data_IF_209395564969
#
_entry.id   IF_209395564969
#
_cell.length_a   1.000
_cell.length_b   1.000
_cell.length_c   1.000
_cell.angle_alpha   90.00
_cell.angle_beta   90.00
_cell.angle_gamma   90.00
#
_symmetry.space_group_name_H-M   'P 1'
#
loop_
_entity.id
_entity.type
_entity.pdbx_description
1 polymer ?
#
# COMPACT_ATOMS: atom_id res chain seq x y z
N UNK A 1 19.07 5.97 -7.27
CA UNK A 1 18.57 4.94 -7.52
C UNK A 1 17.74 4.23 -6.02
N UNK A 2 16.63 4.80 -6.33
CA UNK A 2 15.96 4.65 -5.46
C UNK A 2 14.94 3.37 -6.51
N UNK A 3 14.92 1.80 -5.35
CA UNK A 3 14.47 0.80 -5.65
C UNK A 3 12.79 1.62 -5.79
N UNK A 4 12.04 0.18 -6.52
CA UNK A 4 10.33 -0.08 -6.30
C UNK A 4 10.25 0.02 -4.57
N UNK A 5 9.02 0.93 -3.89
CA UNK A 5 8.89 0.82 -2.84
C UNK A 5 7.14 0.55 -1.91
N UNK A 6 7.60 -0.75 -1.96
CA UNK A 6 6.16 -1.51 -1.52
C UNK A 6 5.94 -1.21 -0.14
N UNK A 7 4.19 -0.86 0.15
CA UNK A 7 3.57 -0.60 1.64
C UNK A 7 3.96 -1.22 2.24
N UNK A 8 4.18 -1.27 3.62
CA UNK A 8 3.94 -2.05 4.69
C UNK A 8 2.26 -2.49 4.85
N UNK A 9 2.62 -4.30 5.31
CA UNK A 9 1.49 -5.01 5.00
C UNK A 9 0.68 -4.60 6.33
N UNK A 10 -0.46 -4.14 6.35
CA UNK A 10 -1.16 -3.96 7.06
C UNK A 10 -1.83 -4.94 8.45
N UNK A 11 -1.30 -6.27 7.64
CA UNK A 11 -1.75 -7.47 9.14
C UNK A 11 0.22 -7.71 9.30
N UNK A 12 1.00 -6.81 9.11
CA UNK A 12 2.33 -7.26 9.77
C UNK A 12 2.21 -6.37 11.06
N UNK A 13 2.85 -7.74 11.81
CA UNK A 13 2.91 -7.36 13.92
C UNK A 13 4.04 -5.93 13.76
N UNK A 14 3.71 -5.48 14.74
CA UNK A 14 4.51 -4.28 15.44
C UNK A 14 4.82 -3.63 16.28
N UNK A 15 5.38 -3.28 17.28
CA UNK A 15 5.15 -2.84 18.54
C UNK A 15 4.19 -2.37 19.15
N UNK A 16 3.62 -1.06 19.12
CA UNK A 16 1.94 -0.74 18.87
C UNK A 16 2.24 0.22 17.37
N UNK A 17 1.00 -0.03 16.95
CA UNK A 17 -0.30 -1.37 17.41
C UNK A 17 0.15 -2.68 16.74
N UNK A 18 -0.77 -3.78 17.57
CA UNK A 18 0.18 -5.01 17.45
C UNK A 18 -0.27 -5.28 15.79
N UNK A 19 -1.12 -5.10 14.94
CA UNK A 19 -1.33 -4.90 13.52
C UNK A 19 -2.12 -3.43 13.23
N UNK A 20 -2.44 -2.89 12.06
CA UNK A 20 -3.14 -2.11 11.65
C UNK A 20 -4.45 -2.36 11.58
N UNK A 21 -4.59 -3.46 11.31
CA UNK A 21 -6.16 -4.25 11.31
C UNK A 21 -6.65 -3.98 12.85
N UNK A 22 -5.61 -4.35 14.07
CA UNK A 22 -6.42 -4.64 15.22
C UNK A 22 -7.04 -2.95 15.75
N UNK A 23 -6.60 -1.94 14.84
CA UNK A 23 -7.14 -0.85 15.12
C UNK A 23 -8.10 0.22 14.28
N UNK A 24 -8.62 -0.68 12.84
CA UNK A 24 -9.16 0.03 12.00
C UNK A 24 -10.28 -0.91 11.77
N UNK A 25 -11.71 -1.01 12.32
CA UNK A 25 -12.45 -1.61 11.83
C UNK A 25 -13.25 -1.37 10.73
N UNK A 26 -14.02 -3.17 10.90
CA UNK A 26 -14.26 -3.41 9.25
C UNK A 26 -15.23 -2.09 8.24
N UNK A 27 -15.68 -1.39 9.05
CA UNK A 27 -16.73 -0.18 8.63
C UNK A 27 -16.23 0.93 8.76
N UNK A 28 -15.17 1.14 9.24
CA UNK A 28 -14.44 2.42 9.34
C UNK A 28 -14.37 2.98 8.40
N UNK A 29 -14.45 4.30 7.91
CA UNK A 29 -14.54 5.23 6.71
C UNK A 29 -13.28 5.17 6.27
N UNK A 30 -12.67 4.98 6.36
CA UNK A 30 -10.65 5.04 6.47
C UNK A 30 -10.63 4.31 4.62
N UNK A 31 -11.71 3.26 5.21
CA UNK A 31 -11.73 1.73 4.07
C UNK A 31 -12.02 2.08 3.09
N UNK A 32 -12.92 3.06 2.56
CA UNK A 32 -12.53 3.90 0.73
C UNK A 32 -11.44 4.17 0.25
N UNK A 33 -10.11 4.25 1.40
CA UNK A 33 -9.17 4.39 0.62
C UNK A 33 -8.71 3.45 -0.27
N UNK A 34 -8.87 2.23 0.28
CA UNK A 34 -8.68 0.74 -0.08
C UNK A 34 -9.16 0.75 -1.61
N UNK A 35 -10.47 1.32 -1.60
CA UNK A 35 -11.33 0.77 -2.97
C UNK A 35 -11.04 2.28 -3.99
N UNK A 36 -10.69 2.96 -3.35
CA UNK A 36 -10.27 4.58 -4.35
C UNK A 36 -9.17 4.24 -4.81
N UNK A 37 -7.79 3.51 -4.50
CA UNK A 37 -6.58 3.16 -4.71
C UNK A 37 -6.55 2.27 -6.02
N UNK A 38 -7.36 1.32 -5.57
CA UNK A 38 -7.78 -0.05 -6.46
C UNK A 38 -8.19 0.32 -7.69
N UNK A 39 -8.94 1.21 -7.80
CA UNK A 39 -9.35 1.71 -8.81
C UNK A 39 -8.70 2.75 -9.93
N UNK A 40 -7.35 3.40 -9.36
CA UNK A 40 -6.50 4.10 -9.95
C UNK A 40 -5.79 3.53 -10.86
N UNK A 41 -5.67 3.79 -12.28
CA UNK A 41 -4.74 3.34 -13.11
C UNK A 41 -3.18 4.54 -13.28
N UNK A 42 -2.53 4.42 -12.26
CA UNK A 42 -1.16 4.78 -12.04
C UNK A 42 -0.80 5.13 -12.93
N UNK A 43 -0.40 4.33 -14.04
CA UNK A 43 0.18 4.58 -15.49
C UNK A 43 -0.69 5.37 -16.34
N UNK A 44 -1.60 5.29 -16.18
CA UNK A 44 -2.40 6.50 -16.81
C UNK A 44 -2.75 8.16 -16.31
N UNK A 45 -2.57 7.80 -15.06
CA UNK A 45 -1.77 9.40 -14.42
C UNK A 45 -0.99 9.90 -14.29
N UNK A 46 0.32 9.29 -15.25
CA UNK A 46 1.36 9.79 -15.13
C UNK A 46 2.79 8.98 -14.20
N UNK A 47 2.32 8.30 -13.22
CA UNK A 47 3.64 7.80 -12.37
C UNK A 47 4.65 7.30 -13.55
N UNK A 48 5.78 6.91 -13.28
CA UNK A 48 6.57 6.29 -13.98
C UNK A 48 7.15 5.14 -13.43
N UNK A 49 6.78 4.71 -12.35
CA UNK A 49 7.57 3.27 -11.61
C UNK A 49 6.52 2.65 -10.94
N UNK A 50 5.28 2.24 -11.67
CA UNK A 50 3.85 1.42 -11.34
C UNK A 50 4.38 0.27 -10.89
N UNK A 51 5.21 -0.21 -11.89
CA UNK A 51 5.63 -1.79 -11.71
C UNK A 51 7.15 -1.77 -10.72
N UNK A 52 7.48 -2.49 -10.22
CA UNK A 52 8.31 -3.40 -9.27
C UNK A 52 9.56 -3.58 -10.92
N UNK A 53 10.55 -3.11 -10.70
CA UNK A 53 11.62 -3.92 -11.24
C UNK A 53 11.61 -5.38 -11.00
N UNK A 54 12.10 -5.73 -12.31
CA UNK A 54 11.90 -7.50 -12.16
C UNK A 54 12.90 -8.36 -10.79
N UNK A 55 14.14 -7.36 -10.38
CA UNK A 55 14.75 -7.66 -9.48
C UNK A 55 14.80 -6.72 -8.15
N UNK A 56 14.20 -6.40 -8.30
CA UNK A 56 13.21 -5.29 -6.81
C UNK A 56 14.66 -4.00 -6.64
N UNK A 57 15.42 -4.06 -4.94
CA UNK A 57 16.09 -2.73 -5.01
C UNK A 57 17.43 -3.90 -4.44
N UNK A 58 18.68 -3.93 -5.09
CA UNK A 58 18.85 -4.64 -6.56
C UNK A 58 17.84 -5.68 -6.46
#
# INVERSE_FOLDING_TARGET
MGGFVEGADRHQASFLPACLEDYVEADNPVRIIDAFVDELDLAKLGFERVQPAATGRP
#
